data_IF_467523287914
#
_entry.id   IF_467523287914
#
_cell.length_a   1.000
_cell.length_b   1.000
_cell.length_c   1.000
_cell.angle_alpha   90.00
_cell.angle_beta   90.00
_cell.angle_gamma   90.00
#
_symmetry.space_group_name_H-M   'P 1'
#
loop_
_entity.id
_entity.type
_entity.pdbx_description
1 polymer ?
#
# COMPACT_ATOMS: atom_id res chain seq x y z
N UNK A 1 5.07 -24.69 -17.68
CA UNK A 1 4.89 -23.28 -17.60
C UNK A 1 5.84 -23.03 -16.39
N UNK A 2 6.92 -22.11 -16.33
CA UNK A 2 7.37 -21.37 -15.47
C UNK A 2 7.67 -19.90 -15.09
N UNK A 3 7.31 -19.01 -13.94
CA UNK A 3 7.36 -18.00 -13.82
C UNK A 3 7.48 -17.30 -12.64
N UNK A 4 7.82 -15.65 -12.64
CA UNK A 4 8.27 -15.21 -11.71
C UNK A 4 7.75 -13.96 -11.76
N UNK A 5 7.14 -13.29 -10.21
CA UNK A 5 7.36 -11.92 -10.46
C UNK A 5 7.39 -11.45 -9.08
N UNK A 6 7.56 -10.04 -8.93
CA UNK A 6 7.68 -8.91 -8.20
C UNK A 6 6.35 -8.56 -7.55
N UNK A 7 6.54 -7.94 -6.30
CA UNK A 7 5.37 -7.35 -5.61
C UNK A 7 5.53 -5.79 -6.24
N UNK A 8 4.49 -5.13 -5.81
CA UNK A 8 4.24 -3.70 -6.62
C UNK A 8 5.84 -2.60 -6.46
N UNK A 9 5.95 -3.00 -5.41
CA UNK A 9 7.46 -1.85 -5.19
C UNK A 9 8.89 -2.37 -5.58
N UNK A 10 8.65 -3.73 -5.85
CA UNK A 10 10.19 -4.27 -6.50
C UNK A 10 10.74 -4.40 -5.19
N UNK A 11 10.40 -5.02 -4.01
CA UNK A 11 11.42 -4.73 -2.70
C UNK A 11 12.43 -5.87 -2.69
N UNK A 12 12.40 -7.38 -3.46
CA UNK A 12 13.47 -8.09 -3.62
C UNK A 12 13.99 -8.12 -5.31
N UNK A 13 15.39 -7.86 -5.25
CA UNK A 13 16.14 -7.78 -6.63
C UNK A 13 15.43 -9.38 -7.27
N UNK A 14 15.36 -9.04 -8.54
CA UNK A 14 15.58 -10.31 -9.52
C UNK A 14 15.41 -10.05 -10.93
N UNK A 15 16.85 -10.83 -11.59
CA UNK A 15 17.51 -10.48 -12.07
C UNK A 15 17.59 -12.02 -12.85
N UNK A 16 17.31 -11.54 -14.85
CA UNK A 16 17.28 -12.90 -15.33
C UNK A 16 18.29 -12.76 -16.87
N UNK A 17 18.83 -13.53 -17.19
CA UNK A 17 19.52 -13.88 -18.53
C UNK A 17 18.72 -14.97 -19.44
N UNK A 18 18.93 -14.42 -20.51
CA UNK A 18 18.93 -16.00 -21.58
C UNK A 18 20.16 -15.73 -22.96
N UNK A 19 20.31 -17.02 -22.73
CA UNK A 19 21.11 -17.67 -23.66
C UNK A 19 20.47 -17.91 -24.96
N UNK A 20 21.42 -17.95 -25.96
CA UNK A 20 21.14 -17.97 -27.63
C UNK A 20 20.86 -19.83 -27.54
N UNK A 21 20.85 -20.42 -27.52
CA UNK A 21 20.62 -22.14 -26.68
C UNK A 21 19.26 -22.14 -26.26
N UNK A 22 18.27 -20.72 -25.47
CA UNK A 22 17.03 -20.64 -24.96
C UNK A 22 17.13 -21.12 -23.75
N UNK A 23 18.33 -21.34 -22.51
CA UNK A 23 18.30 -21.33 -21.22
C UNK A 23 18.18 -20.12 -21.08
N UNK A 24 17.16 -20.01 -19.69
CA UNK A 24 16.68 -19.02 -19.15
C UNK A 24 17.09 -19.03 -17.04
N UNK A 25 17.72 -18.02 -17.31
CA UNK A 25 19.02 -18.06 -15.62
C UNK A 25 17.96 -17.01 -15.12
N UNK A 26 17.36 -17.60 -13.94
CA UNK A 26 16.45 -15.94 -12.90
C UNK A 26 17.58 -16.47 -11.70
N UNK A 27 17.35 -15.00 -10.81
CA UNK A 27 18.24 -15.69 -10.07
C UNK A 27 17.88 -13.93 -9.34
N UNK A 28 18.06 -14.00 -7.56
CA UNK A 28 18.13 -12.54 -6.77
C UNK A 28 19.16 -11.65 -7.49
N UNK A 29 20.72 -12.41 -8.09
CA UNK A 29 21.86 -11.83 -8.46
C UNK A 29 22.06 -11.58 -9.61
N UNK A 30 22.95 -11.32 -10.02
CA UNK A 30 23.90 -11.58 -11.42
C UNK A 30 24.71 -11.99 -11.25
N UNK A 31 25.57 -12.89 -12.22
CA UNK A 31 26.71 -13.65 -12.26
C UNK A 31 26.35 -14.76 -11.31
N UNK A 32 25.62 -15.31 -11.08
CA UNK A 32 25.04 -16.93 -10.12
C UNK A 32 25.85 -18.05 -10.83
N UNK A 33 25.87 -17.88 -12.19
CA UNK A 33 26.36 -19.15 -13.09
C UNK A 33 27.26 -17.80 -13.81
N UNK A 34 28.54 -19.21 -13.98
CA UNK A 34 29.51 -18.80 -14.78
C UNK A 34 29.23 -18.85 -16.94
N UNK A 35 28.68 -17.88 -17.08
CA UNK A 35 27.81 -18.44 -18.72
C UNK A 35 28.90 -17.36 -19.70
N UNK A 36 29.25 -17.96 -20.48
CA UNK A 36 30.24 -16.76 -21.92
C UNK A 36 29.27 -15.74 -21.97
N UNK A 37 29.87 -14.27 -21.86
CA UNK A 37 29.34 -13.15 -22.46
C UNK A 37 28.58 -13.71 -24.16
N UNK A 38 29.71 -14.13 -25.05
CA UNK A 38 29.21 -14.71 -26.08
C UNK A 38 28.01 -15.18 -26.26
N UNK A 39 27.31 -16.19 -25.54
CA UNK A 39 26.32 -17.09 -25.62
C UNK A 39 24.88 -16.19 -24.74
N UNK A 40 24.99 -14.98 -24.75
CA UNK A 40 23.88 -14.56 -23.68
C UNK A 40 23.95 -13.61 -25.11
N UNK A 41 21.94 -13.84 -24.96
CA UNK A 41 21.24 -12.83 -26.08
C UNK A 41 20.77 -11.91 -25.62
N UNK A 42 20.30 -12.20 -24.10
CA UNK A 42 19.78 -10.94 -23.29
C UNK A 42 20.12 -10.65 -21.49
N UNK A 43 20.22 -9.85 -21.16
CA UNK A 43 19.98 -9.81 -19.78
C UNK A 43 19.46 -8.66 -19.72
N UNK A 44 18.38 -8.93 -18.46
CA UNK A 44 17.60 -8.10 -17.76
C UNK A 44 17.16 -8.30 -16.44
N UNK A 45 16.83 -7.09 -15.76
CA UNK A 45 16.22 -7.22 -14.35
C UNK A 45 14.65 -7.18 -14.62
N UNK A 46 13.96 -7.60 -13.35
CA UNK A 46 12.05 -8.18 -13.46
C UNK A 46 11.55 -6.84 -12.71
N UNK A 47 11.16 -6.27 -13.23
CA UNK A 47 10.59 -4.94 -12.68
C UNK A 47 8.98 -4.69 -11.67
N UNK A 48 9.11 -3.78 -10.54
CA UNK A 48 7.56 -3.65 -10.00
C UNK A 48 6.12 -3.86 -10.61
N UNK A 49 5.99 -5.25 -10.23
CA UNK A 49 4.50 -6.08 -10.80
C UNK A 49 4.63 -6.06 -11.91
N UNK A 50 5.66 -6.71 -12.62
CA UNK A 50 5.98 -7.55 -13.67
C UNK A 50 5.79 -8.69 -13.86
N UNK A 51 5.38 -9.27 -14.25
CA UNK A 51 5.02 -11.03 -14.43
C UNK A 51 6.60 -11.54 -15.63
N UNK A 52 6.97 -11.86 -14.92
CA UNK A 52 7.82 -13.07 -16.24
C UNK A 52 7.41 -14.82 -16.40
N UNK A 53 6.99 -14.73 -17.91
CA UNK A 53 6.75 -16.57 -17.67
C UNK A 53 7.11 -16.82 -18.85
N UNK A 54 7.21 -18.28 -18.90
CA UNK A 54 8.18 -19.17 -19.55
C UNK A 54 7.26 -20.26 -20.04
N UNK A 55 7.41 -20.58 -21.46
CA UNK A 55 6.07 -21.20 -22.00
C UNK A 55 7.49 -22.27 -22.50
N UNK A 56 7.25 -23.56 -21.81
CA UNK A 56 8.17 -24.62 -22.06
C UNK A 56 7.79 -25.62 -22.69
N UNK A 57 6.50 -25.69 -23.36
CA UNK A 57 5.97 -26.53 -24.72
C UNK A 57 6.05 -25.70 -25.71
N UNK A 58 5.39 -24.01 -25.98
CA UNK A 58 6.08 -23.39 -26.88
C UNK A 58 7.32 -22.62 -27.21
N UNK A 59 8.54 -23.07 -26.47
CA UNK A 59 9.42 -22.94 -26.37
C UNK A 59 9.81 -21.26 -26.30
N UNK A 60 8.89 -20.01 -25.70
CA UNK A 60 9.20 -18.78 -25.20
C UNK A 60 8.87 -17.86 -24.37
N UNK A 61 9.70 -17.01 -24.02
CA UNK A 61 8.89 -15.91 -22.97
C UNK A 61 7.99 -15.27 -23.55
N UNK A 62 6.63 -15.33 -22.59
CA UNK A 62 5.68 -14.94 -22.69
C UNK A 62 5.96 -13.27 -22.08
N UNK A 63 5.31 -12.54 -22.93
CA UNK A 63 5.36 -10.48 -21.88
C UNK A 63 4.60 -10.60 -21.21
N UNK A 64 4.80 -9.29 -19.98
CA UNK A 64 4.23 -9.05 -19.15
C UNK A 64 2.77 -8.70 -19.54
N UNK A 65 2.68 -7.91 -20.99
CA UNK A 65 1.52 -7.26 -21.13
C UNK A 65 0.52 -8.24 -21.74
N UNK A 66 1.26 -9.35 -22.26
CA UNK A 66 0.61 -10.63 -22.99
C UNK A 66 -0.36 -11.11 -22.41
N UNK A 67 0.80 -11.63 -20.95
CA UNK A 67 -0.01 -12.29 -19.77
C UNK A 67 -1.16 -11.40 -18.95
N UNK A 68 -1.15 -10.75 -19.00
CA UNK A 68 -1.74 -9.43 -18.29
C UNK A 68 -3.10 -9.45 -19.57
N UNK A 69 -2.76 -9.05 -20.73
CA UNK A 69 -3.77 -9.32 -21.61
C UNK A 69 -5.04 -10.19 -21.43
N UNK A 70 -4.23 -11.52 -22.07
CA UNK A 70 -5.05 -12.72 -21.75
C UNK A 70 -5.67 -12.92 -20.76
N UNK A 71 -5.54 -12.28 -19.55
CA UNK A 71 -6.14 -12.54 -17.95
C UNK A 71 -7.59 -11.44 -18.03
N UNK A 72 -7.28 -10.28 -18.27
CA UNK A 72 -8.17 -8.97 -18.25
C UNK A 72 -9.42 -9.55 -19.73
N UNK A 73 -9.13 -10.20 -20.53
CA UNK A 73 -10.09 -9.85 -21.79
C UNK A 73 -11.06 -11.53 -21.14
N UNK A 74 -10.88 -11.95 -20.21
CA UNK A 74 -11.58 -13.59 -20.28
C UNK A 74 -12.64 -13.21 -19.82
N UNK A 75 -13.11 -11.64 -19.18
CA UNK A 75 -14.47 -11.39 -18.73
C UNK A 75 -14.69 -10.00 -18.93
N UNK A 76 -15.96 -9.42 -19.23
CA UNK A 76 -16.07 -7.88 -19.35
C UNK A 76 -15.96 -7.38 -18.22
N UNK A 77 -14.93 -6.98 -17.31
CA UNK A 77 -14.82 -7.02 -16.03
C UNK A 77 -14.57 -5.37 -15.73
N UNK A 78 -14.38 -4.72 -16.54
CA UNK A 78 -14.51 -2.99 -16.98
C UNK A 78 -16.40 -2.84 -17.43
N UNK A 79 -16.98 -3.77 -17.76
CA UNK A 79 -18.78 -3.33 -17.48
C UNK A 79 -19.05 -3.87 -16.07
N UNK A 80 -18.47 -4.92 -15.56
CA UNK A 80 -18.91 -5.11 -13.91
C UNK A 80 -18.44 -4.35 -12.93
N UNK A 81 -17.31 -3.37 -13.75
CA UNK A 81 -17.09 -2.60 -12.22
C UNK A 81 -17.96 -1.24 -12.53
N UNK A 82 -18.20 -0.83 -14.06
CA UNK A 82 -18.92 0.49 -14.15
C UNK A 82 -20.14 0.06 -13.89
N UNK A 83 -20.70 -1.13 -14.01
CA UNK A 83 -22.18 -1.26 -13.79
C UNK A 83 -22.26 -1.17 -12.15
N UNK A 84 -21.10 -1.72 -11.50
CA UNK A 84 -21.57 -2.06 -10.29
C UNK A 84 -20.82 -0.91 -8.74
N UNK A 85 -20.24 -0.07 -9.61
CA UNK A 85 -19.46 0.70 -8.87
C UNK A 85 -20.23 1.95 -8.44
N UNK A 86 -20.69 2.30 -7.18
CA UNK A 86 -21.05 3.79 -7.06
C UNK A 86 -20.42 4.23 -6.52
N UNK A 87 -19.58 5.98 -7.20
CA UNK A 87 -18.94 7.25 -6.77
C UNK A 87 -19.42 7.80 -5.34
N UNK A 88 -19.29 8.09 -4.33
CA UNK A 88 -19.55 8.71 -3.23
C UNK A 88 -19.69 10.27 -3.43
N UNK A 89 -19.24 10.60 -4.59
CA UNK A 89 -19.47 11.95 -5.53
C UNK A 89 -20.96 12.23 -5.85
N UNK A 90 -21.33 11.09 -6.60
CA UNK A 90 -22.37 11.32 -7.02
C UNK A 90 -23.50 11.23 -6.28
N UNK A 91 -23.74 10.89 -5.36
CA UNK A 91 -24.60 10.56 -4.06
C UNK A 91 -25.16 12.15 -3.51
N UNK A 92 -26.36 12.22 -3.74
CA UNK A 92 -26.84 13.20 -3.24
C UNK A 92 -25.66 13.77 -1.64
N UNK A 93 -25.83 15.45 -1.64
CA UNK A 93 -25.26 15.94 -0.60
C UNK A 93 -26.27 15.85 0.57
N UNK A 94 -25.61 15.00 1.64
CA UNK A 94 -26.24 15.13 2.96
C UNK A 94 -26.26 16.40 3.35
N UNK A 95 -27.41 16.50 4.06
CA UNK A 95 -27.87 17.69 4.33
C UNK A 95 -26.95 17.88 5.65
N UNK A 96 -25.89 18.41 5.96
CA UNK A 96 -25.21 18.05 7.63
C UNK A 96 -26.80 19.12 8.29
N UNK A 97 -27.09 18.41 9.04
CA UNK A 97 -28.17 18.41 10.19
C UNK A 97 -27.55 18.71 11.70
N UNK A 98 -26.08 18.24 11.65
CA UNK A 98 -25.29 18.94 13.00
C UNK A 98 -25.29 20.34 13.04
N UNK A 99 -26.27 21.22 13.97
CA UNK A 99 -25.56 22.32 13.98
C UNK A 99 -24.66 22.14 15.30
N UNK A 100 -23.37 22.81 15.32
CA UNK A 100 -22.97 22.74 16.45
C UNK A 100 -23.33 22.94 17.60
N UNK A 101 -24.25 22.57 18.49
CA UNK A 101 -24.64 22.49 20.13
C UNK A 101 -23.48 23.00 21.03
N UNK A 102 -23.38 24.38 20.87
CA UNK A 102 -22.21 24.81 21.65
C UNK A 102 -22.54 24.73 23.13
N UNK A 103 -23.57 24.97 23.56
CA UNK A 103 -24.10 24.72 25.02
C UNK A 103 -23.94 23.01 25.44
N UNK A 104 -23.73 22.01 24.63
CA UNK A 104 -23.52 20.81 24.81
C UNK A 104 -21.98 20.01 24.48
N UNK A 105 -21.22 21.03 23.81
CA UNK A 105 -20.25 20.69 23.59
C UNK A 105 -19.02 20.29 24.55
N UNK A 106 -18.85 20.75 25.48
CA UNK A 106 -17.97 20.72 26.53
C UNK A 106 -18.27 19.56 27.52
N UNK A 107 -19.38 19.45 27.47
CA UNK A 107 -20.04 18.36 28.48
C UNK A 107 -19.30 16.84 27.54
N UNK A 108 -19.62 17.21 26.12
CA UNK A 108 -19.59 15.61 25.27
C UNK A 108 -18.62 15.75 25.21
N UNK A 109 -17.40 17.22 25.24
CA UNK A 109 -15.86 16.21 25.16
C UNK A 109 -15.36 15.93 26.05
N UNK A 110 -15.94 16.61 27.79
CA UNK A 110 -15.34 15.53 28.84
C UNK A 110 -15.78 13.75 28.56
N UNK A 111 -17.36 13.99 28.63
CA UNK A 111 -17.85 12.70 28.39
C UNK A 111 -16.88 11.23 27.24
N UNK A 112 -15.91 12.00 26.31
CA UNK A 112 -15.14 11.47 25.60
C UNK A 112 -13.56 11.60 25.89
N UNK A 113 -13.44 12.11 26.96
CA UNK A 113 -12.15 12.09 27.87
C UNK A 113 -11.22 13.72 26.54
N UNK A 114 -11.60 14.20 25.82
CA UNK A 114 -10.87 15.46 25.32
C UNK A 114 -10.72 16.18 26.34
N UNK A 115 -9.57 16.72 26.65
CA UNK A 115 -8.48 17.66 27.24
C UNK A 115 -8.59 19.45 26.39
N UNK A 116 -8.06 20.10 27.21
CA UNK A 116 -7.88 21.64 26.64
C UNK A 116 -6.40 21.14 26.18
N UNK A 117 -5.58 20.80 26.06
CA UNK A 117 -4.26 20.16 25.51
C UNK A 117 -4.46 19.80 24.40
N UNK A 118 -5.51 18.49 23.65
CA UNK A 118 -5.39 17.35 22.10
C UNK A 118 -6.39 18.91 21.85
N UNK A 119 -7.17 19.36 22.15
CA UNK A 119 -8.02 20.68 21.61
C UNK A 119 -7.05 21.57 20.70
N UNK A 120 -6.12 22.43 21.84
CA UNK A 120 -4.92 23.16 21.13
C UNK A 120 -3.59 22.62 20.59
N UNK A 121 -3.30 21.55 21.08
CA UNK A 121 -2.12 21.00 20.48
C UNK A 121 -2.58 19.96 19.45
N UNK A 122 -3.49 19.39 18.89
CA UNK A 122 -3.31 18.44 18.39
C UNK A 122 -4.44 19.32 17.18
N UNK A 123 -6.21 19.27 17.94
CA UNK A 123 -7.33 19.48 16.67
C UNK A 123 -6.81 20.30 15.86
N UNK A 124 -6.49 21.87 16.44
CA UNK A 124 -6.35 22.87 16.47
C UNK A 124 -5.77 23.31 15.38
N UNK A 125 -3.90 22.87 15.29
CA UNK A 125 -2.91 22.94 14.20
C UNK A 125 -3.57 22.09 12.87
N UNK A 126 -4.26 20.81 12.99
CA UNK A 126 -4.93 20.20 12.00
C UNK A 126 -5.70 20.79 11.12
N UNK A 127 -6.52 21.50 11.83
CA UNK A 127 -7.62 22.31 11.17
C UNK A 127 -7.65 23.45 11.06
N UNK A 128 -6.43 24.26 10.89
CA UNK A 128 -5.73 25.23 10.06
C UNK A 128 -4.68 25.32 9.33
N UNK A 129 -3.71 24.29 9.62
CA UNK A 129 -2.56 23.85 8.82
C UNK A 129 -2.96 22.92 7.87
N UNK A 130 -4.00 21.47 8.11
CA UNK A 130 -4.12 20.06 7.37
C UNK A 130 -2.94 19.60 7.43
N UNK A 131 -2.15 19.75 8.36
CA UNK A 131 -1.20 18.62 9.12
C UNK A 131 -1.65 18.54 10.36
N UNK A 132 -0.67 16.74 10.86
CA UNK A 132 -0.61 16.91 12.15
C UNK A 132 0.71 17.74 12.84
N UNK A 133 0.41 17.97 14.28
CA UNK A 133 1.14 18.78 14.48
C UNK A 133 2.54 17.98 14.74
N UNK A 134 3.73 18.39 14.97
CA UNK A 134 5.05 17.97 15.40
C UNK A 134 5.43 18.55 16.55
N UNK A 135 5.71 17.51 17.10
CA UNK A 135 6.61 17.53 18.53
C UNK A 135 7.77 17.26 18.68
N UNK A 136 8.29 17.33 20.20
CA UNK A 136 9.66 16.80 20.13
C UNK A 136 10.18 16.36 21.63
N UNK A 137 10.92 15.60 21.60
CA UNK A 137 10.75 14.93 22.85
C UNK A 137 10.41 13.54 23.10
N UNK A 138 10.96 12.97 24.34
CA UNK A 138 10.02 11.40 23.93
C UNK A 138 8.64 11.35 25.39
N UNK A 139 7.83 10.30 24.74
CA UNK A 139 6.64 10.13 25.75
C UNK A 139 6.87 9.69 26.81
N UNK A 140 6.86 10.80 28.19
CA UNK A 140 7.57 10.60 29.47
C UNK A 140 5.45 10.43 30.21
N UNK A 141 5.12 9.79 29.75
CA UNK A 141 3.64 9.45 30.21
C UNK A 141 3.84 8.09 30.74
N UNK A 142 3.31 7.55 31.69
CA UNK A 142 2.95 5.51 32.25
C UNK A 142 1.92 5.54 31.09
N UNK A 143 2.34 4.26 30.90
CA UNK A 143 1.83 3.08 29.95
C UNK A 143 0.61 3.35 30.28
N UNK A 144 -0.24 3.06 29.37
CA UNK A 144 -2.08 3.19 29.37
C UNK A 144 -2.38 2.42 30.77
N UNK A 145 -2.26 1.01 31.15
CA UNK A 145 -2.66 0.45 31.83
C UNK A 145 -2.22 0.87 33.41
N UNK A 146 -0.91 1.81 33.23
CA UNK A 146 -0.71 2.25 34.53
C UNK A 146 -0.96 3.10 35.10
N UNK A 147 -1.64 4.08 33.72
CA UNK A 147 -2.23 5.59 34.26
C UNK A 147 -3.20 5.70 35.14
N UNK A 148 -3.06 6.31 36.09
CA UNK A 148 -3.68 7.06 37.45
C UNK A 148 -5.50 8.17 36.73
N UNK A 149 -4.61 8.31 35.15
CA UNK A 149 -5.85 9.42 34.77
C UNK A 149 -6.87 8.04 33.70
N UNK A 150 -7.96 8.55 33.47
CA UNK A 150 -8.91 7.54 32.27
C UNK A 150 -8.07 8.06 30.94
N UNK A 151 -7.35 7.21 30.33
CA UNK A 151 -7.54 6.99 29.05
C UNK A 151 -7.73 6.25 28.02
N UNK A 152 -7.92 7.32 26.84
CA UNK A 152 -9.18 6.22 25.92
C UNK A 152 -8.62 5.18 25.35
N UNK A 153 -9.36 4.10 24.73
CA UNK A 153 -9.08 2.69 24.30
C UNK A 153 -7.85 3.14 23.31
N UNK A 154 -7.93 3.89 22.32
CA UNK A 154 -6.62 3.84 21.66
C UNK A 154 -5.08 4.10 22.37
N UNK A 155 -5.53 4.57 23.61
CA UNK A 155 -3.72 4.53 24.02
C UNK A 155 -3.02 3.17 24.24
N UNK A 156 -3.89 1.83 24.18
CA UNK A 156 -3.41 0.77 24.35
C UNK A 156 -3.02 0.29 22.87
N UNK A 157 -3.25 0.52 22.13
CA UNK A 157 -2.81 0.01 20.58
C UNK A 157 -1.69 0.91 20.25
N UNK A 158 -0.60 0.44 19.93
CA UNK A 158 0.69 0.85 19.20
C UNK A 158 0.91 0.53 17.95
N UNK A 159 0.89 1.26 17.18
CA UNK A 159 1.95 1.13 15.89
C UNK A 159 3.00 0.56 15.61
N UNK A 160 3.22 -0.90 15.43
CA UNK A 160 4.17 -1.63 15.07
C UNK A 160 5.40 -0.99 14.64
N UNK A 161 4.92 0.38 14.08
CA UNK A 161 6.69 1.24 13.36
C UNK A 161 5.42 2.41 13.16
#
# INVERSE_FOLDING_TARGET
MIGATLDRNGLRPARYLVTKDGLVVLASEAGVLDIPPEEIERKWRLQPGKILVIDTERGRIIDDEEVKHDIVTQQPYGEWVHANRLELAELPKRERTYCPDHATLRTRQRAFGYTREEVRQILLPMAVGGQEPIGSMGADNPLAVLSERPVGLFHYFKQLF
#
